data_IF_729089993595
#
_entry.id   IF_729089993595
#
_cell.length_a   1.000
_cell.length_b   1.000
_cell.length_c   1.000
_cell.angle_alpha   90.00
_cell.angle_beta   90.00
_cell.angle_gamma   90.00
#
_symmetry.space_group_name_H-M   'P 1'
#
loop_
_entity.id
_entity.type
_entity.pdbx_description
1 polymer ?
#
# COMPACT_ATOMS: atom_id res chain seq x y z
N UNK A 1 4.86 9.59 -76.83
CA UNK A 1 5.30 10.82 -76.00
C UNK A 1 4.60 10.90 -75.11
N UNK A 2 3.14 10.97 -74.74
CA UNK A 2 2.22 10.86 -73.99
C UNK A 2 2.07 9.84 -72.96
N UNK A 3 2.59 8.79 -72.77
CA UNK A 3 2.80 7.71 -71.54
C UNK A 3 3.80 8.01 -70.88
N UNK A 4 5.13 8.76 -71.66
CA UNK A 4 6.17 8.84 -70.69
C UNK A 4 6.21 9.84 -69.75
N UNK A 5 5.47 11.25 -70.63
CA UNK A 5 4.86 12.50 -69.52
C UNK A 5 4.13 12.26 -68.01
N UNK A 6 3.21 11.20 -68.67
CA UNK A 6 2.45 10.68 -67.37
C UNK A 6 3.24 10.02 -66.33
N UNK A 7 4.33 8.90 -66.72
CA UNK A 7 5.09 8.54 -65.70
C UNK A 7 5.78 9.63 -64.89
N UNK A 8 6.61 10.57 -65.96
CA UNK A 8 7.05 11.81 -64.98
C UNK A 8 6.65 12.20 -63.98
N UNK A 9 5.10 12.79 -64.27
CA UNK A 9 4.27 13.38 -63.54
C UNK A 9 3.99 12.97 -62.35
N UNK A 10 3.80 11.80 -62.20
CA UNK A 10 3.92 10.56 -61.26
C UNK A 10 4.68 10.15 -60.62
N UNK A 11 5.97 10.24 -61.32
CA UNK A 11 7.12 10.11 -59.90
C UNK A 11 7.38 11.70 -59.77
N UNK A 12 7.22 12.53 -60.31
CA UNK A 12 7.53 13.78 -59.43
C UNK A 12 6.44 14.22 -58.35
N UNK A 13 5.30 14.14 -58.40
CA UNK A 13 4.04 13.84 -57.66
C UNK A 13 4.62 12.65 -56.11
N UNK A 14 5.27 11.97 -56.20
CA UNK A 14 5.63 11.09 -55.32
C UNK A 14 6.85 11.60 -54.47
N UNK A 15 7.52 12.69 -54.77
CA UNK A 15 8.90 12.65 -54.30
C UNK A 15 8.50 13.87 -53.29
N UNK A 16 7.45 14.77 -53.26
CA UNK A 16 6.86 15.94 -52.40
C UNK A 16 6.05 14.99 -51.37
N UNK A 17 5.91 14.30 -51.65
CA UNK A 17 4.67 13.02 -50.05
C UNK A 17 6.04 12.72 -48.88
N UNK A 18 7.05 12.42 -49.47
CA UNK A 18 8.46 11.83 -48.51
C UNK A 18 9.18 12.68 -47.58
N UNK A 19 9.01 13.96 -47.71
CA UNK A 19 9.37 15.77 -47.43
C UNK A 19 8.63 15.98 -46.43
N UNK A 20 7.44 15.39 -45.53
CA UNK A 20 6.68 16.04 -44.66
C UNK A 20 6.88 15.19 -43.49
N UNK A 21 7.62 14.04 -43.28
CA UNK A 21 7.70 13.26 -42.14
C UNK A 21 9.13 14.02 -41.46
N UNK A 22 8.90 14.63 -40.11
CA UNK A 22 9.44 15.56 -39.53
C UNK A 22 10.76 14.33 -38.94
N UNK A 23 11.62 14.68 -39.15
CA UNK A 23 12.63 13.32 -38.23
C UNK A 23 12.18 13.69 -36.99
N UNK A 24 11.92 12.23 -36.20
CA UNK A 24 11.35 12.04 -34.59
C UNK A 24 12.27 12.37 -34.07
N UNK A 25 11.74 14.05 -33.07
CA UNK A 25 12.90 14.71 -32.21
C UNK A 25 13.19 13.05 -31.46
N UNK A 26 14.55 13.63 -31.37
CA UNK A 26 15.62 12.94 -30.52
C UNK A 26 15.47 13.48 -28.96
N UNK A 27 14.46 12.54 -27.94
CA UNK A 27 14.38 12.92 -27.16
C UNK A 27 15.63 13.05 -26.04
N UNK A 28 16.53 13.36 -25.59
CA UNK A 28 17.84 13.11 -25.17
C UNK A 28 17.80 12.80 -24.11
N UNK A 29 18.20 11.57 -23.72
CA UNK A 29 17.94 10.56 -22.98
C UNK A 29 17.15 10.79 -21.78
N UNK A 30 16.29 10.55 -21.67
CA UNK A 30 15.65 11.23 -20.00
C UNK A 30 15.80 10.32 -19.54
N UNK A 31 16.63 11.11 -18.13
CA UNK A 31 16.68 10.59 -17.06
C UNK A 31 16.47 9.25 -16.31
N UNK A 32 16.63 8.04 -16.66
CA UNK A 32 15.83 6.94 -16.48
C UNK A 32 16.15 7.10 -14.91
N UNK A 33 14.86 7.06 -14.29
CA UNK A 33 15.19 6.69 -12.56
C UNK A 33 15.32 5.48 -12.67
N UNK A 34 17.02 5.45 -12.01
CA UNK A 34 16.95 3.75 -11.80
C UNK A 34 15.82 3.32 -10.51
N UNK A 35 15.66 2.07 -10.94
CA UNK A 35 15.13 1.35 -9.76
C UNK A 35 15.48 1.46 -8.72
N UNK A 36 14.92 1.56 -7.51
CA UNK A 36 14.57 1.01 -6.35
C UNK A 36 13.69 -0.18 -5.40
N UNK A 37 14.39 -0.61 -4.50
CA UNK A 37 13.54 -1.38 -3.54
C UNK A 37 12.80 -0.70 -3.17
N UNK A 38 11.45 -1.16 -2.76
CA UNK A 38 10.55 -0.44 -1.95
C UNK A 38 9.86 -1.75 -1.26
N UNK A 39 9.68 -1.49 -0.14
CA UNK A 39 9.30 -2.06 0.74
C UNK A 39 7.67 -1.54 1.34
N UNK A 40 6.64 -2.63 1.62
CA UNK A 40 5.41 -1.91 2.05
C UNK A 40 5.18 -3.27 3.17
N UNK A 41 4.62 -2.95 4.11
CA UNK A 41 4.08 -4.16 5.39
C UNK A 41 2.71 -3.84 5.85
N UNK A 42 2.66 -5.41 6.11
CA UNK A 42 1.07 -5.60 6.41
C UNK A 42 1.32 -6.85 7.71
N UNK A 43 0.41 -6.73 8.49
CA UNK A 43 0.36 -7.17 9.61
C UNK A 43 -1.18 -8.25 9.45
N UNK A 44 -1.35 -9.15 9.45
CA UNK A 44 -2.48 -10.00 8.72
C UNK A 44 -2.86 -10.72 10.41
N UNK A 45 -3.86 -10.55 10.66
CA UNK A 45 -4.38 -11.49 12.11
C UNK A 45 -4.05 -12.95 12.44
N UNK A 46 -4.12 -13.09 13.17
CA UNK A 46 -2.93 -14.49 13.68
C UNK A 46 -1.62 -13.85 13.32
N UNK A 47 -0.98 -12.78 13.53
CA UNK A 47 0.57 -12.36 14.23
C UNK A 47 1.19 -12.68 13.25
N UNK A 48 1.27 -13.16 12.30
CA UNK A 48 1.77 -13.36 10.49
C UNK A 48 2.57 -11.84 10.12
N UNK A 49 3.60 -11.66 10.23
CA UNK A 49 4.38 -10.31 9.14
C UNK A 49 4.47 -10.91 7.62
N UNK A 50 3.71 -9.97 7.07
CA UNK A 50 3.95 -10.09 5.70
C UNK A 50 4.83 -8.78 5.28
N UNK A 51 5.65 -8.91 4.22
CA UNK A 51 6.43 -7.80 3.82
C UNK A 51 6.40 -8.54 1.87
N UNK A 52 5.95 -7.03 1.12
CA UNK A 52 5.78 -6.92 -0.36
C UNK A 52 6.98 -6.17 -0.69
N UNK A 53 8.30 -6.67 -1.42
CA UNK A 53 9.04 -6.40 -1.97
C UNK A 53 9.04 -5.84 -3.40
N UNK A 54 9.46 -4.74 -3.64
CA UNK A 54 8.92 -4.80 -4.92
C UNK A 54 10.00 -4.19 -5.67
N UNK A 55 10.11 -3.38 -6.93
CA UNK A 55 10.93 -2.30 -7.70
C UNK A 55 10.17 -1.36 -8.24
N UNK A 56 10.37 -0.18 -7.47
CA UNK A 56 9.92 1.23 -8.22
C UNK A 56 8.93 1.23 -9.56
N UNK A 57 8.76 2.10 -10.00
CA UNK A 57 8.15 1.51 -11.33
C UNK A 57 8.18 3.58 -11.77
N UNK A 58 8.13 3.55 -12.94
CA UNK A 58 8.08 5.23 -13.35
C UNK A 58 6.37 5.67 -13.46
N UNK A 59 6.58 6.89 -13.44
CA UNK A 59 5.28 7.15 -13.63
C UNK A 59 4.00 7.14 -14.36
N UNK A 60 4.66 6.92 -16.16
CA UNK A 60 4.29 6.36 -17.44
C UNK A 60 3.93 4.65 -17.13
N UNK A 61 4.57 3.79 -16.20
CA UNK A 61 4.31 2.01 -16.44
C UNK A 61 3.10 2.05 -15.74
N UNK A 62 2.80 2.80 -14.76
CA UNK A 62 1.66 2.88 -14.12
C UNK A 62 0.40 3.41 -14.17
N UNK A 63 -0.65 3.79 -15.65
CA UNK A 63 -1.54 3.77 -15.60
C UNK A 63 -2.91 3.53 -15.27
N UNK A 64 -3.93 4.40 -14.98
CA UNK A 64 -5.08 4.02 -14.67
C UNK A 64 -6.13 3.25 -15.01
N UNK A 65 -5.70 2.63 -16.29
CA UNK A 65 -6.08 0.69 -16.89
C UNK A 65 -5.29 -0.11 -16.31
N UNK A 66 -3.98 0.01 -15.34
CA UNK A 66 -3.45 -0.98 -15.17
C UNK A 66 -4.03 -1.45 -14.14
N UNK A 67 -4.14 -3.08 -14.35
CA UNK A 67 -5.00 -3.93 -13.33
C UNK A 67 -4.06 -4.08 -12.71
N UNK A 68 -4.05 -3.86 -10.73
CA UNK A 68 -2.73 -4.30 -9.96
C UNK A 68 -1.93 -5.09 -9.39
N UNK A 69 -3.05 -6.63 -9.90
CA UNK A 69 -2.38 -7.68 -9.66
C UNK A 69 -0.87 -7.96 -10.75
N UNK A 70 -1.54 -7.67 -11.94
CA UNK A 70 -0.29 -7.95 -13.42
C UNK A 70 0.53 -6.61 -12.92
N UNK A 71 0.37 -6.22 -12.32
CA UNK A 71 1.23 -4.97 -11.93
C UNK A 71 2.58 -5.42 -11.13
N UNK A 72 1.57 -5.74 -9.93
CA UNK A 72 2.39 -6.06 -8.43
C UNK A 72 2.97 -7.36 -9.41
N UNK A 73 3.17 -8.28 -10.03
CA UNK A 73 3.33 -9.43 -10.63
C UNK A 73 4.96 -8.90 -11.55
N UNK A 74 4.75 -7.81 -12.31
CA UNK A 74 5.55 -7.51 -13.24
C UNK A 74 7.29 -6.72 -12.49
N UNK A 75 6.40 -6.12 -11.42
CA UNK A 75 7.70 -5.56 -10.66
C UNK A 75 7.70 -6.33 -9.15
N UNK A 76 7.45 -7.72 -8.70
CA UNK A 76 7.38 -7.85 -7.87
C UNK A 76 9.66 -8.67 -7.52
N UNK A 77 9.72 -8.67 -6.47
CA UNK A 77 11.06 -8.76 -6.18
C UNK A 77 11.27 -10.75 -5.68
N UNK A 78 10.75 -11.57 -5.88
CA UNK A 78 10.84 -12.70 -6.02
C UNK A 78 12.59 -13.44 -5.53
N UNK A 79 13.63 -12.90 -5.77
CA UNK A 79 14.90 -13.56 -5.53
C UNK A 79 15.58 -13.04 -4.01
N UNK A 80 14.38 -11.75 -3.54
CA UNK A 80 15.54 -10.83 -2.59
C UNK A 80 15.72 -12.08 -1.01
N UNK A 81 17.01 -11.83 -0.71
CA UNK A 81 17.15 -12.50 0.58
C UNK A 81 16.32 -11.37 1.74
N UNK A 82 15.28 -11.79 2.61
CA UNK A 82 14.62 -11.05 3.68
C UNK A 82 14.86 -11.72 5.27
N UNK A 83 15.24 -10.33 6.44
CA UNK A 83 15.38 -11.01 7.20
C UNK A 83 14.81 -10.05 8.25
N UNK A 84 14.20 -10.27 9.54
CA UNK A 84 13.80 -9.14 10.41
C UNK A 84 15.31 -9.59 11.18
N UNK A 85 15.36 -8.58 12.18
CA UNK A 85 16.79 -8.37 13.34
C UNK A 85 16.06 -7.68 14.41
N UNK A 86 16.27 -8.28 15.62
CA UNK A 86 16.27 -7.84 16.84
C UNK A 86 17.31 -8.23 17.86
N UNK A 87 18.06 -7.19 18.39
CA UNK A 87 19.50 -7.35 19.86
C UNK A 87 20.08 -8.84 19.66
N UNK A 88 20.36 -8.94 18.31
CA UNK A 88 21.49 -9.73 17.74
C UNK A 88 20.42 -11.05 16.97
N UNK A 89 19.34 -11.64 17.62
CA UNK A 89 18.38 -12.37 16.94
C UNK A 89 18.07 -12.01 15.79
N UNK A 90 17.94 -13.03 14.82
CA UNK A 90 17.90 -13.09 13.19
C UNK A 90 16.66 -14.23 12.68
N UNK A 91 15.38 -13.36 12.62
CA UNK A 91 14.51 -14.35 11.32
C UNK A 91 14.36 -14.09 10.22
N UNK A 92 14.76 -15.19 9.70
CA UNK A 92 14.15 -15.20 7.79
C UNK A 92 12.79 -15.29 7.95
N UNK A 93 12.43 -14.10 6.60
CA UNK A 93 11.63 -14.05 6.55
C UNK A 93 10.91 -15.10 4.65
N UNK A 94 11.11 -16.12 4.93
CA UNK A 94 10.60 -16.98 3.27
C UNK A 94 9.87 -16.03 2.41
N UNK A 95 10.33 -16.49 1.37
CA UNK A 95 9.42 -16.39 -0.26
C UNK A 95 8.17 -16.87 -0.34
N UNK A 96 7.17 -16.05 -0.32
CA UNK A 96 5.73 -16.61 -0.57
C UNK A 96 4.94 -16.38 -2.19
N UNK A 97 5.97 -16.08 -2.88
CA UNK A 97 5.74 -15.43 -4.08
C UNK A 97 5.04 -14.20 -4.51
N UNK A 98 4.85 -13.58 -5.46
CA UNK A 98 5.11 -12.26 -5.88
C UNK A 98 5.34 -11.25 -5.09
N UNK A 99 6.72 -11.56 -4.98
CA UNK A 99 7.06 -10.46 -4.01
C UNK A 99 6.86 -9.84 -2.34
N UNK A 100 6.59 -11.46 -1.77
CA UNK A 100 5.59 -11.67 -0.76
C UNK A 100 6.86 -11.98 0.74
N UNK A 101 7.15 -11.70 1.16
CA UNK A 101 8.15 -12.47 2.41
C UNK A 101 7.42 -12.35 3.82
N UNK A 102 7.29 -13.40 4.13
CA UNK A 102 6.67 -13.76 5.64
C UNK A 102 7.01 -14.42 6.14
N UNK A 103 7.14 -14.67 7.84
CA UNK A 103 7.00 -15.70 9.08
C UNK A 103 5.78 -15.11 9.80
N UNK A 104 5.01 -16.48 10.08
CA UNK A 104 4.30 -16.91 11.29
C UNK A 104 4.48 -16.95 12.70
N UNK A 105 5.63 -17.31 12.83
CA UNK A 105 6.19 -17.93 14.23
C UNK A 105 7.23 -16.71 14.10
N UNK A 106 7.15 -15.82 14.44
CA UNK A 106 7.81 -14.92 15.10
C UNK A 106 7.76 -14.49 16.34
N UNK A 107 8.77 -14.63 17.35
CA UNK A 107 9.27 -13.89 18.75
C UNK A 107 8.73 -12.25 18.74
N UNK A 108 7.41 -11.89 18.42
CA UNK A 108 6.93 -10.44 18.84
C UNK A 108 6.70 -10.00 20.21
N UNK A 109 8.20 -9.26 20.44
CA UNK A 109 7.91 -8.84 21.72
C UNK A 109 7.75 -6.78 21.76
N UNK A 110 6.28 -6.32 22.25
CA UNK A 110 6.18 -5.34 21.98
C UNK A 110 7.19 -4.32 22.65
N UNK A 111 7.61 -2.56 22.40
CA UNK A 111 7.94 -1.95 22.91
C UNK A 111 9.78 -2.28 22.03
N UNK A 112 10.40 -3.11 21.54
CA UNK A 112 10.84 -3.58 20.58
C UNK A 112 11.09 -2.58 19.27
N UNK A 113 12.66 -2.78 19.30
CA UNK A 113 12.90 -1.92 17.78
C UNK A 113 13.71 -2.92 17.16
N UNK A 114 12.25 -3.58 15.36
CA UNK A 114 12.92 -4.07 15.09
C UNK A 114 13.87 -3.70 13.45
N UNK A 115 14.51 -4.16 12.89
CA UNK A 115 15.15 -4.07 11.74
C UNK A 115 15.18 -5.21 10.69
N UNK A 116 14.04 -4.51 9.24
CA UNK A 116 14.28 -5.60 8.54
C UNK A 116 15.38 -5.39 7.35
N UNK A 117 15.84 -6.12 7.25
CA UNK A 117 17.21 -6.15 5.39
C UNK A 117 16.73 -6.70 4.61
N UNK A 118 16.55 -6.67 3.43
CA UNK A 118 16.52 -6.86 2.27
C UNK A 118 17.22 -7.02 1.73
N UNK A 119 17.60 -7.91 0.67
CA UNK A 119 19.21 -7.59 0.15
C UNK A 119 19.00 -8.70 -0.90
N UNK A 120 19.18 -8.07 -2.55
CA UNK A 120 19.14 -8.51 -3.82
C UNK A 120 20.56 -8.36 -4.42
N UNK A 121 20.31 -9.47 -5.64
CA UNK A 121 21.81 -9.09 -6.27
C UNK A 121 22.42 -8.15 -7.62
N UNK A 122 20.84 -7.11 -7.80
CA UNK A 122 20.85 -6.39 -8.75
C UNK A 122 20.78 -4.64 -8.04
N UNK A 123 20.05 -4.65 -7.33
CA UNK A 123 19.48 -3.52 -6.51
C UNK A 123 20.05 -3.31 -5.41
N UNK A 124 20.88 -3.99 -4.51
CA UNK A 124 21.95 -4.05 -3.55
C UNK A 124 21.23 -4.42 -2.36
N UNK A 125 21.60 -3.68 -1.17
CA UNK A 125 20.91 -3.78 0.39
C UNK A 125 20.06 -2.66 0.58
N UNK A 126 18.66 -2.83 1.40
CA UNK A 126 17.99 -1.62 1.86
C UNK A 126 17.61 -2.49 3.32
N UNK A 127 17.22 -0.95 4.34
CA UNK A 127 17.38 -1.70 5.76
C UNK A 127 16.56 -0.41 6.29
N UNK A 128 15.55 -1.31 7.34
CA UNK A 128 14.31 0.03 7.59
C UNK A 128 14.12 -0.47 8.80
N UNK A 129 13.90 0.38 9.80
CA UNK A 129 13.60 0.03 11.49
C UNK A 129 12.54 0.54 12.08
N UNK A 130 11.64 0.11 12.63
CA UNK A 130 10.45 0.23 13.69
C UNK A 130 10.12 -0.42 14.78
N UNK A 131 9.81 0.36 15.63
CA UNK A 131 9.03 0.41 16.80
C UNK A 131 8.20 -0.76 17.08
N UNK A 132 7.58 -1.82 17.94
CA UNK A 132 6.64 -2.43 17.42
C UNK A 132 5.80 -1.79 19.08
N UNK A 133 4.61 -1.68 18.93
CA UNK A 133 3.90 -1.02 19.32
C UNK A 133 3.26 -1.77 20.44
N UNK A 134 2.77 -1.54 21.88
CA UNK A 134 1.93 -2.83 22.51
C UNK A 134 0.16 -2.88 21.73
N UNK A 135 -0.51 -4.07 22.03
CA UNK A 135 -1.63 -4.39 21.43
C UNK A 135 -2.23 -3.46 22.18
N UNK A 136 -3.52 -2.53 21.76
CA UNK A 136 -4.68 -1.67 22.88
C UNK A 136 -5.86 -2.36 21.51
N UNK A 137 -5.92 -3.51 22.80
CA UNK A 137 -7.84 -3.99 21.92
C UNK A 137 -8.50 -3.27 21.85
N UNK A 138 -9.89 -3.88 21.44
CA UNK A 138 -11.26 -3.22 21.34
C UNK A 138 -11.73 -3.38 22.74
N UNK A 139 -12.67 -2.46 23.53
CA UNK A 139 -13.29 -2.86 24.32
C UNK A 139 -15.11 -2.95 24.31
N UNK A 140 -14.83 -2.60 23.16
CA UNK A 140 -16.23 -2.92 22.40
C UNK A 140 -15.69 -2.78 21.01
N UNK A 141 -16.74 -3.31 19.93
CA UNK A 141 -16.78 -2.87 18.80
C UNK A 141 -18.25 -3.88 17.58
N UNK A 142 -18.98 -3.18 16.87
CA UNK A 142 -20.32 -3.35 16.45
C UNK A 142 -19.53 -3.29 14.99
N UNK A 143 -20.41 -3.99 13.82
CA UNK A 143 -20.66 -3.21 12.92
C UNK A 143 -21.24 -4.08 12.01
N UNK A 144 -22.68 -2.87 11.51
CA UNK A 144 -23.64 -3.41 11.12
C UNK A 144 -24.13 -2.72 9.49
N UNK A 145 -25.33 -3.14 8.74
CA UNK A 145 -25.37 -2.53 7.78
C UNK A 145 -26.09 -1.43 8.04
N UNK A 146 -25.81 0.03 7.52
CA UNK A 146 -26.44 0.94 7.26
C UNK A 146 -26.91 1.14 5.86
N UNK A 147 -28.19 1.42 5.30
CA UNK A 147 -29.06 1.48 4.17
C UNK A 147 -29.39 3.01 4.19
N UNK A 148 -28.91 3.35 3.13
CA UNK A 148 -30.20 4.99 2.59
C UNK A 148 -30.69 5.06 1.47
N UNK A 149 -31.69 5.67 0.97
CA UNK A 149 -32.12 5.36 -0.11
C UNK A 149 -31.23 5.63 -1.28
N UNK A 150 -29.79 5.54 -1.18
CA UNK A 150 -28.95 6.30 -2.39
C UNK A 150 -27.40 5.23 -2.14
N UNK A 151 -27.27 4.90 -0.70
CA UNK A 151 -26.07 4.33 -0.80
C UNK A 151 -25.87 2.97 0.70
N UNK A 152 -25.33 1.99 0.52
CA UNK A 152 -25.24 1.14 1.70
C UNK A 152 -23.80 1.09 1.85
N UNK A 153 -23.48 0.86 3.39
CA UNK A 153 -22.02 1.22 4.29
C UNK A 153 -21.97 0.51 5.42
N UNK A 154 -21.08 0.30 5.81
CA UNK A 154 -20.98 -0.34 6.95
C UNK A 154 -20.89 0.57 7.96
N UNK A 155 -21.17 0.59 9.23
CA UNK A 155 -21.28 1.70 10.49
C UNK A 155 -20.41 0.70 11.27
N UNK A 156 -19.45 1.01 11.74
CA UNK A 156 -19.16 0.83 12.35
C UNK A 156 -18.83 1.65 14.02
N UNK A 157 -19.24 1.00 15.14
CA UNK A 157 -19.29 1.77 16.61
C UNK A 157 -18.06 1.23 17.30
N UNK A 158 -17.23 1.91 17.83
CA UNK A 158 -16.44 0.98 18.84
C UNK A 158 -16.06 2.16 20.19
N UNK A 159 -15.28 1.11 20.74
CA UNK A 159 -14.38 1.78 22.48
C UNK A 159 -13.07 1.11 22.44
N UNK A 160 -12.14 1.61 23.05
CA UNK A 160 -11.07 1.53 23.56
C UNK A 160 -10.69 2.07 24.99
N UNK A 161 -9.83 1.45 25.57
CA UNK A 161 -9.27 1.86 26.48
C UNK A 161 -7.64 2.25 26.58
N UNK A 162 -7.85 4.46 25.92
CA UNK A 162 -6.17 4.42 25.84
C UNK A 162 -5.74 4.38 26.74
N UNK A 163 -4.56 3.64 27.01
CA UNK A 163 -3.11 3.76 27.53
C UNK A 163 -2.49 5.41 28.13
N UNK A 164 -2.26 5.31 29.26
CA UNK A 164 -1.51 6.63 29.32
C UNK A 164 -0.62 7.05 28.85
N UNK A 165 -0.44 8.34 27.97
CA UNK A 165 0.53 8.92 26.98
C UNK A 165 -0.01 8.79 25.58
N UNK A 166 0.75 9.78 24.73
CA UNK A 166 0.57 9.74 23.46
C UNK A 166 -0.07 8.28 22.39
N UNK A 167 -0.78 8.38 22.06
CA UNK A 167 -1.09 7.50 21.29
C UNK A 167 -1.71 7.30 19.82
N UNK A 168 -1.57 6.60 19.08
CA UNK A 168 -2.09 6.73 17.57
C UNK A 168 -2.43 5.33 17.12
N UNK A 169 -3.90 5.53 16.47
CA UNK A 169 -4.47 4.37 16.13
C UNK A 169 -5.17 4.46 14.57
N UNK A 170 -4.77 3.41 14.49
CA UNK A 170 -5.07 2.68 13.04
C UNK A 170 -6.58 1.96 12.96
N UNK A 171 -7.57 2.33 12.59
CA UNK A 171 -8.61 1.38 12.29
C UNK A 171 -8.90 0.84 11.02
N UNK A 172 -8.22 -0.84 10.63
CA UNK A 172 -8.89 -0.89 9.41
C UNK A 172 -10.10 -1.65 9.40
N UNK A 173 -11.03 -1.33 8.23
CA UNK A 173 -12.29 -2.47 7.59
C UNK A 173 -12.04 -2.56 6.40
N UNK A 174 -11.84 -3.84 6.03
CA UNK A 174 -12.46 -4.48 4.87
C UNK A 174 -12.66 -5.87 4.94
N UNK A 175 -13.81 -6.32 3.26
CA UNK A 175 -14.75 -7.61 3.05
C UNK A 175 -14.04 -8.87 3.65
N UNK A 176 -13.97 -9.87 4.10
CA UNK A 176 -14.08 -10.66 4.64
C UNK A 176 -14.16 -12.07 4.12
N UNK A 177 -13.51 -12.96 3.64
CA UNK A 177 -14.09 -14.44 3.46
C UNK A 177 -12.95 -15.51 3.93
N UNK A 178 -13.37 -16.66 4.26
CA UNK A 178 -12.72 -17.63 4.59
C UNK A 178 -11.92 -18.34 3.69
N UNK A 179 -11.86 -18.08 2.43
CA UNK A 179 -11.48 -18.53 1.07
C UNK A 179 -10.10 -17.20 0.78
N UNK A 180 -10.22 -16.16 1.30
CA UNK A 180 -9.25 -15.27 0.90
C UNK A 180 -8.02 -15.50 1.21
N UNK A 181 -7.24 -15.42 -0.01
CA UNK A 181 -5.59 -16.19 -0.06
C UNK A 181 -5.35 -14.90 0.59
N UNK A 182 -3.57 -15.05 0.83
CA UNK A 182 -2.80 -14.42 1.43
C UNK A 182 -2.80 -12.51 0.65
N UNK A 183 -2.76 -12.90 -0.22
CA UNK A 183 -2.77 -11.05 -1.62
C UNK A 183 -4.46 -10.60 -1.29
N UNK A 184 -5.16 -11.39 -0.34
CA UNK A 184 -6.58 -10.62 -0.46
C UNK A 184 -6.33 -10.09 0.70
N UNK A 185 -5.40 -9.78 1.50
CA UNK A 185 -5.23 -8.64 2.85
C UNK A 185 -4.50 -7.50 2.32
N UNK A 186 -3.79 -7.58 1.16
CA UNK A 186 -2.72 -6.76 0.43
C UNK A 186 -3.92 -5.21 -0.08
N UNK A 187 -4.76 -5.95 -0.01
CA UNK A 187 -6.06 -5.18 -0.83
C UNK A 187 -5.99 -3.27 -0.64
N UNK A 188 -5.64 -2.94 -1.80
CA UNK A 188 -4.88 -1.43 -1.59
C UNK A 188 -6.28 -0.53 -1.36
N UNK A 189 -7.82 -1.17 -1.43
CA UNK A 189 -8.84 -0.23 -1.13
C UNK A 189 -9.22 -0.65 0.01
N UNK A 190 -8.35 -1.17 1.25
CA UNK A 190 -8.95 -1.27 2.94
C UNK A 190 -9.51 0.24 2.89
N UNK A 191 -10.32 0.56 3.59
CA UNK A 191 -10.73 1.43 4.54
C UNK A 191 -9.94 1.82 5.56
N UNK A 192 -9.06 2.99 5.89
CA UNK A 192 -8.59 3.46 7.33
C UNK A 192 -9.02 4.64 7.86
N UNK A 193 -9.00 4.42 8.73
CA UNK A 193 -9.91 5.59 9.60
C UNK A 193 -8.51 5.27 10.72
N UNK A 194 -7.61 6.89 10.56
CA UNK A 194 -6.62 7.24 11.56
C UNK A 194 -7.21 7.80 12.96
N UNK A 195 -6.71 7.74 14.33
CA UNK A 195 -7.26 8.25 15.54
C UNK A 195 -6.02 9.11 16.22
N UNK A 196 -5.95 10.21 16.76
CA UNK A 196 -4.95 10.23 17.69
C UNK A 196 -5.49 10.82 18.66
N UNK A 197 -4.65 10.13 19.97
CA UNK A 197 -4.77 10.78 21.39
C UNK A 197 -4.23 12.05 21.12
N UNK A 198 -4.77 13.37 21.59
CA UNK A 198 -4.50 14.12 21.95
C UNK A 198 -5.10 14.87 23.03
N UNK A 199 -6.28 14.46 23.67
CA UNK A 199 -7.82 15.09 24.54
C UNK A 199 -7.48 13.86 25.90
N UNK A 200 -7.17 12.93 25.61
CA UNK A 200 -8.04 11.95 26.16
C UNK A 200 -7.02 10.52 26.63
N UNK A 201 -5.80 10.94 27.56
CA UNK A 201 -4.90 10.67 27.70
C UNK A 201 -5.60 9.27 28.96
N UNK A 202 -5.71 8.19 29.00
CA UNK A 202 -5.53 7.09 30.04
C UNK A 202 -7.51 7.39 30.07
N UNK A 203 -8.05 7.97 29.04
CA UNK A 203 -9.41 8.03 28.84
C UNK A 203 -10.04 7.24 27.87
N UNK A 204 -11.54 6.48 28.24
CA UNK A 204 -12.04 5.66 26.99
C UNK A 204 -12.79 6.84 25.78
N UNK A 205 -11.83 6.23 24.45
CA UNK A 205 -11.81 6.92 23.33
C UNK A 205 -13.33 5.66 22.99
N UNK A 206 -14.53 6.65 22.58
CA UNK A 206 -15.51 5.86 21.59
C UNK A 206 -16.27 7.08 20.61
N UNK A 207 -15.63 6.10 19.51
CA UNK A 207 -16.43 6.76 18.06
C UNK A 207 -17.42 5.92 17.29
N UNK A 208 -18.25 6.84 16.42
CA UNK A 208 -18.69 5.67 15.33
C UNK A 208 -18.22 6.52 13.85
N UNK A 209 -18.09 5.72 12.70
CA UNK A 209 -17.98 6.29 11.56
C UNK A 209 -18.62 4.93 10.74
N UNK A 210 -18.82 5.42 8.93
CA UNK A 210 -19.21 4.81 8.38
C UNK A 210 -18.17 4.42 7.33
N UNK A 211 -17.85 2.99 6.75
CA UNK A 211 -16.95 2.84 5.70
C UNK A 211 -17.39 3.49 4.62
N UNK A 212 -16.94 4.66 3.99
CA UNK A 212 -17.23 5.07 2.75
C UNK A 212 -16.69 5.06 1.64
N UNK A 213 -17.02 4.88 0.08
CA UNK A 213 -16.79 4.55 -1.37
C UNK A 213 -16.83 3.18 -1.30
N UNK A 214 -17.29 2.21 -0.26
CA UNK A 214 -17.64 0.89 -0.61
C UNK A 214 -19.09 0.42 -0.49
N UNK A 215 -19.34 -0.48 -1.24
CA UNK A 215 -21.14 -1.06 -1.26
C UNK A 215 -20.60 -2.31 -0.49
N UNK A 216 -22.21 -2.35 0.68
CA UNK A 216 -22.24 -3.41 1.83
C UNK A 216 -23.61 -3.81 1.24
N UNK A 217 -23.35 -5.07 1.19
CA UNK A 217 -24.92 -6.19 1.49
C UNK A 217 -25.27 -6.02 2.90
N UNK A 218 -26.45 -6.94 2.97
CA UNK A 218 -26.59 -8.11 3.92
C UNK A 218 -25.92 -9.19 4.14
N UNK A 219 -25.66 -9.39 4.70
CA UNK A 219 -24.68 -10.90 4.76
C UNK A 219 -23.42 -11.31 4.02
N UNK A 220 -22.94 -9.71 4.21
CA UNK A 220 -21.66 -9.29 4.14
C UNK A 220 -20.80 -9.61 5.03
N UNK A 221 -19.53 -10.32 5.05
CA UNK A 221 -18.89 -10.36 6.58
C UNK A 221 -17.74 -9.30 6.08
N UNK A 222 -17.15 -8.61 6.92
CA UNK A 222 -16.26 -7.71 7.23
C UNK A 222 -15.69 -7.81 8.39
N UNK A 223 -14.04 -7.58 8.22
CA UNK A 223 -13.44 -7.70 9.45
C UNK A 223 -12.53 -5.77 10.02
N UNK A 224 -12.61 -5.77 11.15
CA UNK A 224 -12.27 -4.44 11.88
C UNK A 224 -11.35 -4.56 12.12
N UNK A 225 -9.86 -3.42 12.23
CA UNK A 225 -8.86 -4.13 13.14
C UNK A 225 -8.44 -3.11 13.79
N UNK A 226 -8.38 -3.28 14.63
CA UNK A 226 -7.42 -1.68 15.75
C UNK A 226 -5.83 -2.24 15.97
N UNK A 227 -5.23 -1.04 15.63
CA UNK A 227 -3.98 -1.20 16.24
C UNK A 227 -3.06 -0.22 16.45
N UNK A 228 -2.60 0.11 17.45
CA UNK A 228 -1.77 1.14 17.85
C UNK A 228 -0.40 1.04 16.97
N UNK A 229 -0.23 2.30 16.54
CA UNK A 229 0.70 2.62 15.80
C UNK A 229 1.95 3.50 15.69
N UNK A 230 3.23 3.55 15.36
CA UNK A 230 3.95 4.46 16.05
C UNK A 230 3.54 6.11 15.44
N UNK A 231 3.97 7.09 15.58
CA UNK A 231 3.51 8.26 15.21
C UNK A 231 3.90 8.58 13.66
N UNK A 232 5.58 8.55 13.56
CA UNK A 232 6.22 8.60 12.42
C UNK A 232 5.09 7.71 11.07
N UNK A 233 4.73 6.33 11.21
CA UNK A 233 3.86 6.01 10.25
C UNK A 233 2.51 6.67 10.62
N UNK A 234 1.96 6.59 11.40
CA UNK A 234 0.50 7.51 11.31
C UNK A 234 0.98 8.51 10.50
N UNK A 235 1.83 9.95 10.57
CA UNK A 235 1.65 10.63 9.65
C UNK A 235 2.37 10.53 8.58
N UNK A 236 2.80 9.21 7.65
CA UNK A 236 2.67 8.83 6.88
C UNK A 236 1.61 8.37 5.73
N UNK A 237 0.93 7.50 6.79
CA UNK A 237 -0.78 7.45 6.25
C UNK A 237 -1.47 8.69 6.52
N UNK A 238 -1.09 9.71 7.22
CA UNK A 238 -2.09 10.81 6.82
C UNK A 238 -1.48 11.52 5.62
N UNK A 239 -0.50 11.54 5.43
CA UNK A 239 -0.23 11.81 4.38
C UNK A 239 -0.56 11.26 2.85
N UNK A 240 -0.39 10.07 3.15
CA UNK A 240 -1.16 9.16 1.98
C UNK A 240 -2.79 9.54 1.94
N UNK A 241 -3.52 9.55 2.53
CA UNK A 241 -4.59 9.69 2.63
C UNK A 241 -5.35 11.20 2.70
N UNK A 242 -4.90 11.63 2.81
CA UNK A 242 -5.19 13.14 2.42
C UNK A 242 -5.15 13.77 1.07
N UNK A 243 -4.53 13.27 0.71
CA UNK A 243 -3.90 13.11 -1.25
C UNK A 243 -4.85 12.11 -1.82
N UNK A 244 -5.18 11.61 -1.58
CA UNK A 244 -5.93 10.27 -2.66
C UNK A 244 -7.23 10.99 -2.89
N UNK A 245 -7.73 12.22 -2.25
CA UNK A 245 -9.03 12.97 -2.08
C UNK A 245 -8.71 14.23 -3.16
N UNK A 246 -7.68 14.53 -3.24
CA UNK A 246 -7.08 15.59 -3.82
C UNK A 246 -6.16 15.60 -5.48
N UNK A 247 -6.98 14.58 -6.56
CA UNK A 247 -7.05 14.66 -7.85
C UNK A 247 -6.29 16.04 -8.59
N UNK A 248 -6.16 16.71 -8.25
CA UNK A 248 -5.61 18.21 -8.89
C UNK A 248 -3.89 17.91 -8.49
N UNK A 249 -3.74 17.53 -7.64
CA UNK A 249 -2.48 17.60 -6.26
C UNK A 249 -1.22 15.96 -7.34
N UNK A 250 -2.11 15.36 -7.57
CA UNK A 250 -1.53 14.21 -8.12
C UNK A 250 -0.93 14.37 -9.58
N UNK A 251 -1.58 15.10 -10.41
CA UNK A 251 -1.14 15.44 -11.44
C UNK A 251 0.51 16.52 -11.71
N UNK A 252 1.00 16.79 -10.55
CA UNK A 252 1.48 18.35 -10.97
C UNK A 252 2.78 18.12 -10.17
N UNK A 253 3.16 17.14 -9.28
CA UNK A 253 4.35 17.05 -8.12
C UNK A 253 4.70 15.42 -8.17
N UNK A 254 6.08 15.66 -8.21
CA UNK A 254 6.59 13.95 -7.42
C UNK A 254 6.15 13.41 -6.17
N UNK A 255 5.39 12.41 -5.74
CA UNK A 255 5.02 12.53 -4.38
C UNK A 255 6.46 11.78 -3.90
N UNK A 256 6.79 12.24 -3.20
CA UNK A 256 7.98 11.82 -1.78
C UNK A 256 7.41 11.76 -0.58
N UNK A 257 7.18 10.77 -0.44
CA UNK A 257 6.45 10.38 1.00
C UNK A 257 8.05 10.33 1.82
N UNK A 258 8.24 10.96 3.30
CA UNK A 258 8.68 10.38 4.01
C UNK A 258 9.22 8.70 4.34
N UNK A 259 9.92 8.06 4.11
CA UNK A 259 10.64 6.49 3.90
C UNK A 259 11.33 6.39 5.23
N UNK A 260 10.98 5.42 6.15
CA UNK A 260 12.37 5.00 6.75
C UNK A 260 13.17 3.85 6.05
N UNK A 261 13.15 3.73 4.73
CA UNK A 261 13.66 2.78 4.26
C UNK A 261 15.18 2.91 3.96
N UNK A 262 15.85 3.22 4.12
CA UNK A 262 17.59 2.94 3.92
C UNK A 262 17.89 2.56 3.21
N UNK A 263 17.91 3.76 1.53
CA UNK A 263 18.77 3.10 0.15
C UNK A 263 17.16 2.53 -0.37
N UNK A 264 16.09 2.56 -0.44
CA UNK A 264 14.73 2.34 -0.73
C UNK A 264 13.88 3.09 -0.73
N UNK A 265 12.42 2.89 -1.10
CA UNK A 265 11.20 3.71 -1.05
C UNK A 265 10.20 2.60 -0.09
N UNK A 266 9.49 3.53 0.14
CA UNK A 266 7.80 2.28 0.94
C UNK A 266 8.21 3.04 2.22
N UNK A 267 7.49 1.82 3.06
CA UNK A 267 7.54 2.17 4.90
C UNK A 267 7.37 0.73 5.57
N UNK A 268 8.24 0.90 6.21
CA UNK A 268 8.80 -0.24 6.93
C UNK A 268 7.67 -0.25 8.51
N UNK A 269 7.04 -1.31 8.79
CA UNK A 269 5.97 -0.86 10.08
C UNK A 269 5.85 -1.87 10.76
N UNK A 270 5.41 -2.10 12.24
CA UNK A 270 4.75 -3.38 13.15
C UNK A 270 3.98 -2.80 13.85
N UNK A 271 3.02 -3.65 14.34
CA UNK A 271 2.16 -3.58 15.02
C UNK A 271 0.77 -4.84 15.27
N UNK A 272 0.46 -4.62 16.75
CA UNK A 272 -0.03 -5.97 16.98
C UNK A 272 -1.34 -5.64 16.68
N UNK A 273 -2.35 -5.78 15.65
CA UNK A 273 -3.91 -5.82 15.40
C UNK A 273 -4.67 -6.44 16.47
N UNK A 274 -5.68 -6.22 16.85
CA UNK A 274 -7.13 -6.74 17.55
C UNK A 274 -7.94 -6.83 16.21
N UNK A 275 -8.44 -8.34 16.08
CA UNK A 275 -9.14 -8.07 14.61
C UNK A 275 -10.77 -8.60 15.32
N UNK A 276 -11.72 -8.29 14.57
CA UNK A 276 -12.84 -9.02 15.23
C UNK A 276 -13.84 -8.95 13.69
N UNK A 277 -14.17 -9.82 13.78
CA UNK A 277 -15.23 -10.48 12.34
C UNK A 277 -16.78 -10.13 12.71
N UNK A 278 -17.73 -9.31 12.13
CA UNK A 278 -18.69 -9.25 11.93
C UNK A 278 -19.70 -9.72 10.15
N UNK A 279 -20.52 -10.36 10.92
CA UNK A 279 -21.59 -10.95 9.33
C UNK A 279 -22.53 -9.45 9.59
N UNK A 280 -22.66 -8.16 8.17
CA UNK A 280 -23.50 -7.31 8.33
C UNK A 280 -25.33 -7.72 7.94
N UNK A 281 -25.94 -7.26 8.95
CA UNK A 281 -27.18 -7.25 9.33
C UNK A 281 -27.92 -5.71 8.90
#
# INVERSE_FOLDING_TARGET
MEKLFRFFVFALMGGFLSSCIPDPLVVDEIAQLKPKIVVSTQIVPGGALVVLITRSVGALDAGRGSDPQELIAQIALDSATVWLSREGRIDSLPNLGNGLYGNINLDLEANRDYTLTVKTKELGVVSATAKLKPQVPFETVQAKLYTSIYDSAALVNYSLQDPVGPNWYMINVQKYSQKNEITSYLNPRLYTRLVRDSVNDGNIIQEEFRVLFRKFSAGDTVAVFLSNISEEYYGFLKLRNDRRYNFSAFASEPLNFNSNVKGGLGYFNLHLPDARIFVLE
#
